data_IF_113145794046
#
_entry.id   IF_113145794046
#
_cell.length_a   1.000
_cell.length_b   1.000
_cell.length_c   1.000
_cell.angle_alpha   90.00
_cell.angle_beta   90.00
_cell.angle_gamma   90.00
#
_symmetry.space_group_name_H-M   'P 1'
#
loop_
_entity.id
_entity.type
_entity.pdbx_description
1 polymer ?
#
# COMPACT_ATOMS: atom_id res chain seq x y z
N UNK A 1 19.62 29.08 -5.23
CA UNK A 1 19.95 28.31 -6.41
C UNK A 1 21.26 27.75 -6.21
N UNK A 2 22.22 28.51 -5.80
CA UNK A 2 23.76 27.50 -5.83
C UNK A 2 23.23 26.50 -4.51
N UNK A 3 22.60 26.34 -3.68
CA UNK A 3 22.12 25.17 -2.66
C UNK A 3 21.56 24.40 -3.88
N UNK A 4 20.07 24.37 -4.55
CA UNK A 4 20.17 22.92 -5.07
C UNK A 4 20.62 22.62 -6.28
N UNK A 5 21.46 23.87 -7.14
CA UNK A 5 22.24 22.93 -7.56
C UNK A 5 23.68 22.04 -7.09
N UNK A 6 24.37 22.63 -5.72
CA UNK A 6 24.89 21.61 -5.04
C UNK A 6 24.22 20.32 -4.59
N UNK A 7 23.12 20.48 -4.43
CA UNK A 7 22.39 19.33 -3.63
C UNK A 7 22.27 18.37 -4.58
N UNK A 8 22.13 18.53 -6.33
CA UNK A 8 22.16 18.13 -7.57
C UNK A 8 23.50 17.27 -8.06
N UNK A 9 24.20 18.07 -7.95
CA UNK A 9 25.69 18.09 -7.93
C UNK A 9 26.50 16.77 -7.13
N UNK A 10 25.65 16.94 -5.83
CA UNK A 10 26.39 15.74 -4.91
C UNK A 10 25.72 14.23 -5.25
N UNK A 11 24.72 14.28 -6.37
CA UNK A 11 24.02 12.90 -6.58
C UNK A 11 24.52 12.10 -7.44
N UNK A 12 25.76 12.39 -8.46
CA UNK A 12 26.31 12.41 -9.32
C UNK A 12 24.59 11.83 -10.82
N UNK A 13 23.80 12.09 -10.56
CA UNK A 13 23.31 11.96 -11.80
C UNK A 13 23.27 13.21 -12.42
N UNK A 14 23.22 13.19 -14.06
CA UNK A 14 23.32 13.91 -14.72
C UNK A 14 21.66 14.58 -14.96
N UNK A 15 21.64 16.49 -14.38
CA UNK A 15 20.65 16.66 -15.02
C UNK A 15 20.18 18.08 -15.40
N UNK A 16 19.63 18.90 -15.65
CA UNK A 16 19.35 19.99 -16.25
C UNK A 16 18.09 21.07 -15.10
N UNK A 17 18.76 22.30 -14.40
CA UNK A 17 17.72 22.88 -13.76
C UNK A 17 17.59 24.14 -15.01
N UNK A 18 16.19 24.02 -15.30
CA UNK A 18 15.78 25.55 -16.05
C UNK A 18 14.78 26.70 -15.17
N UNK A 19 15.37 27.32 -14.92
CA UNK A 19 15.31 28.86 -14.36
C UNK A 19 14.49 29.77 -14.53
N UNK A 20 13.42 30.78 -13.95
CA UNK A 20 12.86 31.30 -14.49
C UNK A 20 12.85 32.38 -15.93
N UNK A 21 14.33 32.65 -15.44
CA UNK A 21 14.98 33.55 -16.59
C UNK A 21 15.72 32.52 -17.90
N UNK A 22 14.99 31.60 -17.70
CA UNK A 22 15.15 30.75 -19.15
C UNK A 22 16.92 29.90 -18.99
N UNK A 23 17.50 29.98 -18.22
CA UNK A 23 18.92 30.33 -17.76
C UNK A 23 18.89 28.60 -17.31
N UNK A 24 19.65 27.58 -18.34
CA UNK A 24 19.30 26.68 -17.46
C UNK A 24 21.00 26.38 -17.46
N UNK A 25 21.45 25.63 -15.51
CA UNK A 25 22.15 25.11 -15.26
C UNK A 25 22.33 23.25 -15.29
N UNK A 26 23.41 23.14 -15.60
CA UNK A 26 23.64 21.64 -15.68
C UNK A 26 24.59 21.16 -14.76
N UNK A 27 24.12 20.20 -14.37
CA UNK A 27 24.57 19.49 -13.20
C UNK A 27 24.81 17.81 -13.42
N UNK A 28 26.03 17.03 -13.01
CA UNK A 28 27.07 16.06 -13.38
C UNK A 28 27.29 15.74 -14.92
N UNK A 29 27.92 14.62 -15.30
CA UNK A 29 28.50 14.50 -16.42
C UNK A 29 27.70 14.03 -17.17
N UNK A 30 27.70 14.49 -18.07
CA UNK A 30 26.75 13.62 -19.61
C UNK A 30 25.76 13.96 -19.99
N UNK A 31 24.89 13.47 -20.87
CA UNK A 31 23.88 14.06 -20.96
C UNK A 31 22.42 14.65 -19.93
N UNK A 32 21.45 15.23 -19.93
CA UNK A 32 20.91 14.97 -18.36
C UNK A 32 19.52 14.46 -19.00
N UNK A 33 19.70 13.22 -17.62
CA UNK A 33 18.36 12.39 -17.72
C UNK A 33 16.58 13.14 -17.56
N UNK A 34 16.91 13.57 -17.09
CA UNK A 34 16.16 14.44 -16.53
C UNK A 34 16.08 16.02 -16.07
N UNK A 35 15.24 16.86 -16.21
CA UNK A 35 15.01 18.48 -16.30
C UNK A 35 13.98 18.70 -14.90
N UNK A 36 14.22 19.30 -14.68
CA UNK A 36 13.46 20.20 -13.24
C UNK A 36 13.22 21.56 -13.76
N UNK A 37 11.67 21.93 -14.39
CA UNK A 37 11.53 23.03 -15.07
C UNK A 37 11.45 23.82 -13.60
N UNK A 38 11.93 25.31 -13.27
CA UNK A 38 11.13 26.18 -12.19
C UNK A 38 10.55 27.50 -13.08
N UNK A 39 8.98 27.44 -12.47
CA UNK A 39 8.20 28.68 -13.41
C UNK A 39 8.04 29.64 -12.50
N UNK A 40 8.80 29.74 -10.94
CA UNK A 40 8.55 31.07 -10.22
C UNK A 40 9.43 31.01 -9.03
N UNK A 41 10.02 32.37 -8.93
CA UNK A 41 11.47 32.38 -7.99
C UNK A 41 10.25 32.33 -6.65
N UNK A 42 8.72 31.81 -6.35
CA UNK A 42 8.63 31.39 -4.82
C UNK A 42 9.06 30.06 -4.96
N UNK A 43 8.97 28.81 -5.99
CA UNK A 43 9.43 27.70 -6.30
C UNK A 43 11.06 27.42 -5.21
N UNK A 44 11.83 28.75 -6.01
CA UNK A 44 13.45 28.81 -5.25
C UNK A 44 13.47 28.99 -3.94
N UNK A 45 12.08 29.46 -3.33
CA UNK A 45 12.40 29.93 -2.18
C UNK A 45 12.00 28.71 -0.96
N UNK A 46 11.05 27.79 -1.58
CA UNK A 46 10.85 26.79 -0.80
C UNK A 46 11.95 25.86 -0.10
N UNK A 47 11.16 25.18 0.95
CA UNK A 47 12.64 24.28 1.56
C UNK A 47 12.65 23.26 0.90
N UNK A 48 14.14 22.76 1.26
CA UNK A 48 14.64 21.58 0.30
C UNK A 48 14.27 20.33 1.46
N UNK A 49 12.67 20.32 1.74
CA UNK A 49 12.24 19.12 2.13
C UNK A 49 11.62 18.51 1.23
N UNK A 50 11.39 17.05 1.29
CA UNK A 50 10.49 16.13 0.36
C UNK A 50 9.17 16.75 0.75
N UNK A 51 8.15 16.79 1.15
CA UNK A 51 6.99 17.88 0.77
C UNK A 51 6.78 19.10 0.18
N UNK A 52 8.21 19.92 0.64
CA UNK A 52 7.86 21.27 -0.09
C UNK A 52 8.30 21.14 -1.39
N UNK A 53 9.16 20.03 -1.84
CA UNK A 53 9.33 20.10 -3.14
C UNK A 53 8.40 19.74 -4.03
N UNK A 54 8.03 18.39 -3.62
CA UNK A 54 6.13 17.41 -4.04
C UNK A 54 5.37 18.58 -4.28
N UNK A 55 4.88 19.38 -2.99
CA UNK A 55 3.72 19.89 -3.40
C UNK A 55 4.44 21.44 -4.47
N UNK A 56 5.50 21.57 -4.50
CA UNK A 56 5.69 22.48 -5.62
C UNK A 56 5.80 21.97 -6.94
N UNK A 57 5.86 20.75 -7.12
CA UNK A 57 5.45 20.14 -8.17
C UNK A 57 3.64 19.78 -8.25
N UNK A 58 3.05 19.35 -7.77
CA UNK A 58 1.53 19.21 -7.45
C UNK A 58 0.78 20.58 -8.12
N UNK A 59 1.28 21.38 -7.19
CA UNK A 59 0.77 22.95 -7.53
C UNK A 59 1.28 23.57 -9.03
N UNK A 60 2.29 23.02 -9.49
CA UNK A 60 3.08 23.40 -10.88
C UNK A 60 3.83 24.58 -10.98
N UNK A 61 4.19 24.96 -9.67
CA UNK A 61 5.60 25.42 -10.02
C UNK A 61 6.85 25.25 -10.12
N UNK A 62 7.02 23.91 -10.47
CA UNK A 62 8.20 23.35 -11.42
C UNK A 62 7.38 21.83 -12.04
N UNK A 63 7.94 21.73 -12.98
CA UNK A 63 7.85 20.65 -13.65
C UNK A 63 8.97 19.60 -13.95
N UNK A 64 8.31 18.39 -14.30
CA UNK A 64 9.94 17.09 -13.85
C UNK A 64 9.43 16.53 -15.36
N UNK A 65 10.67 16.43 -16.07
CA UNK A 65 10.80 16.16 -17.49
C UNK A 65 11.88 15.04 -17.69
N UNK A 66 11.66 13.99 -18.31
CA UNK A 66 12.49 13.05 -18.57
C UNK A 66 12.44 11.77 -17.88
N UNK A 67 13.70 11.11 -16.64
CA UNK A 67 13.34 9.63 -15.94
C UNK A 67 13.20 9.97 -14.89
N UNK A 68 12.19 9.63 -14.77
CA UNK A 68 11.46 9.70 -13.63
C UNK A 68 11.98 9.03 -12.43
N UNK A 69 12.52 7.89 -12.61
CA UNK A 69 13.03 6.93 -11.90
C UNK A 69 14.82 8.02 -11.52
N UNK A 70 15.29 8.37 -12.16
CA UNK A 70 16.23 9.43 -11.94
C UNK A 70 16.07 10.69 -11.21
N UNK A 71 14.80 11.28 -11.04
CA UNK A 71 14.84 11.82 -9.92
C UNK A 71 14.73 11.38 -8.50
N UNK A 72 13.78 10.30 -8.29
CA UNK A 72 14.24 9.82 -7.06
C UNK A 72 15.33 9.59 -6.60
N UNK A 73 16.17 9.15 -7.48
CA UNK A 73 18.04 9.01 -6.64
C UNK A 73 18.40 10.28 -6.29
N UNK A 74 17.45 11.37 -6.50
CA UNK A 74 17.59 12.82 -5.83
C UNK A 74 17.21 12.86 -4.58
N UNK A 75 16.00 12.07 -4.20
CA UNK A 75 15.56 12.23 -2.97
C UNK A 75 16.61 11.48 -1.40
N UNK A 76 17.31 10.71 -1.73
CA UNK A 76 18.29 10.13 -0.72
C UNK A 76 18.61 11.62 0.19
N UNK A 77 18.75 12.71 -0.49
CA UNK A 77 19.58 13.84 -0.46
C UNK A 77 18.71 14.89 0.45
N UNK A 78 17.24 14.52 0.45
CA UNK A 78 16.07 15.39 0.72
C UNK A 78 15.81 14.61 1.97
N UNK A 79 15.58 15.59 2.87
CA UNK A 79 14.97 15.20 4.66
C UNK A 79 13.59 15.38 4.65
N UNK A 80 13.05 14.45 5.21
CA UNK A 80 11.69 14.52 5.20
C UNK A 80 11.21 14.77 6.90
N UNK A 81 10.90 16.03 7.34
CA UNK A 81 11.08 16.96 8.39
C UNK A 81 9.70 16.89 8.70
N UNK A 82 9.10 16.19 9.21
CA UNK A 82 7.48 16.30 9.37
C UNK A 82 7.46 17.60 11.15
N UNK A 83 6.24 18.29 10.30
CA UNK A 83 6.43 19.54 11.38
C UNK A 83 5.89 19.45 12.45
N UNK A 84 6.24 20.05 13.98
CA UNK A 84 5.37 19.74 14.79
C UNK A 84 4.09 20.04 15.08
N UNK A 85 3.01 20.68 14.25
CA UNK A 85 1.95 20.75 13.86
C UNK A 85 1.65 19.50 13.25
N UNK A 86 2.20 18.70 12.50
CA UNK A 86 1.69 18.16 11.94
C UNK A 86 2.04 16.35 12.59
N UNK A 87 2.89 16.14 13.54
CA UNK A 87 2.92 15.33 14.44
C UNK A 87 1.88 15.65 15.72
N UNK A 88 1.32 16.93 16.09
CA UNK A 88 0.55 16.73 17.03
C UNK A 88 -0.69 16.55 16.32
N UNK A 89 -1.26 17.25 15.59
CA UNK A 89 -2.61 16.72 14.94
C UNK A 89 -2.34 15.11 14.73
N UNK A 90 -1.37 14.38 14.26
CA UNK A 90 -1.44 12.98 14.28
C UNK A 90 -1.73 12.47 15.67
N UNK A 91 -1.13 12.86 16.66
CA UNK A 91 -1.50 12.21 18.35
C UNK A 91 -2.82 12.49 18.41
N UNK A 92 -3.51 13.74 18.22
CA UNK A 92 -4.80 13.85 18.70
C UNK A 92 -5.68 13.17 17.81
N UNK A 93 -5.58 12.96 16.40
CA UNK A 93 -5.88 11.84 15.49
C UNK A 93 -5.89 10.56 16.60
N UNK A 94 -4.77 10.15 16.75
CA UNK A 94 -5.00 8.57 17.05
C UNK A 94 -5.58 8.47 18.45
N UNK A 95 -5.26 9.30 19.27
CA UNK A 95 -5.81 9.55 20.78
C UNK A 95 -7.22 9.52 21.27
N UNK A 96 -7.71 10.67 20.26
CA UNK A 96 -9.26 10.83 20.44
C UNK A 96 -10.35 10.44 19.80
N UNK A 97 -9.99 9.82 18.17
CA UNK A 97 -11.15 9.45 16.94
C UNK A 97 -10.90 7.94 17.44
N UNK A 98 -12.03 7.22 17.39
CA UNK A 98 -11.74 5.81 17.14
C UNK A 98 -10.93 5.36 15.57
N UNK A 99 -10.36 4.47 15.91
CA UNK A 99 -9.71 3.57 14.52
C UNK A 99 -10.39 3.60 13.51
N UNK A 100 -12.18 3.09 13.31
CA UNK A 100 -13.39 2.56 13.12
C UNK A 100 -13.20 3.74 12.15
N UNK A 101 -13.51 4.80 12.78
CA UNK A 101 -14.37 6.03 11.86
C UNK A 101 -12.94 6.56 11.16
N UNK A 102 -11.48 6.63 11.94
CA UNK A 102 -10.45 7.19 10.91
C UNK A 102 -10.58 6.34 9.59
N UNK A 103 -10.77 4.84 9.73
CA UNK A 103 -10.20 4.32 8.67
C UNK A 103 -11.21 4.11 7.61
N UNK A 104 -12.60 4.24 8.09
CA UNK A 104 -13.74 4.80 6.99
C UNK A 104 -13.42 5.74 6.19
N UNK A 105 -13.56 6.86 6.93
CA UNK A 105 -12.72 8.43 6.34
C UNK A 105 -11.60 7.93 5.13
N UNK A 106 -10.63 7.96 5.54
CA UNK A 106 -9.33 7.68 4.79
C UNK A 106 -9.48 6.72 3.82
N UNK A 107 -10.54 5.50 3.86
CA UNK A 107 -10.68 4.55 2.94
C UNK A 107 -11.49 5.05 1.91
N UNK A 108 -12.73 6.37 1.98
CA UNK A 108 -13.62 6.48 1.23
C UNK A 108 -12.99 7.76 0.48
N UNK A 109 -11.91 8.65 1.35
CA UNK A 109 -11.54 9.63 0.40
C UNK A 109 -10.29 9.29 -0.54
N UNK A 110 -9.56 8.12 -0.10
CA UNK A 110 -8.64 7.60 -1.78
C UNK A 110 -9.99 7.18 -2.63
N UNK A 111 -10.75 6.35 -1.83
CA UNK A 111 -11.49 5.30 -3.47
C UNK A 111 -12.59 6.45 -3.63
N UNK A 112 -12.36 7.97 -3.24
CA UNK A 112 -13.75 8.88 -4.25
C UNK A 112 -13.36 8.96 -5.62
N UNK A 113 -12.05 8.61 -5.46
CA UNK A 113 -11.81 8.42 -7.41
C UNK A 113 -12.19 7.76 -8.13
N UNK A 114 -13.20 6.88 -7.86
CA UNK A 114 -13.68 5.77 -8.46
C UNK A 114 -13.31 4.84 -8.99
N UNK A 115 -13.85 4.00 -9.89
CA UNK A 115 -13.04 2.88 -10.24
C UNK A 115 -12.68 2.94 -11.58
N UNK A 116 -12.92 3.95 -12.07
CA UNK A 116 -12.31 4.04 -13.73
C UNK A 116 -11.03 4.96 -13.67
N UNK A 117 -10.58 5.44 -12.50
CA UNK A 117 -9.19 5.93 -11.95
C UNK A 117 -7.63 4.55 -11.96
N UNK A 118 -8.45 3.97 -10.76
CA UNK A 118 -7.62 2.78 -10.35
C UNK A 118 -7.82 1.80 -11.84
N UNK A 119 -8.62 1.41 -12.33
CA UNK A 119 -8.47 0.89 -13.72
C UNK A 119 -7.55 1.21 -14.87
N UNK A 120 -7.57 2.16 -14.84
CA UNK A 120 -6.56 3.35 -15.82
C UNK A 120 -5.07 2.78 -15.80
N UNK A 121 -5.00 2.30 -14.71
CA UNK A 121 -3.15 1.80 -14.89
C UNK A 121 -3.16 0.13 -13.71
N UNK A 122 -4.37 -0.13 -12.97
CA UNK A 122 -3.54 -1.44 -12.63
C UNK A 122 -3.82 -3.02 -13.28
N UNK A 123 -3.80 -4.29 -13.29
CA UNK A 123 -4.34 -4.86 -14.36
C UNK A 123 -5.66 -5.15 -14.81
N UNK A 124 -5.35 -5.41 -15.96
CA UNK A 124 -6.84 -5.01 -16.38
C UNK A 124 -7.98 -6.31 -16.92
N UNK A 125 -7.27 -7.20 -15.70
CA UNK A 125 -8.23 -8.57 -15.26
C UNK A 125 -8.80 -8.74 -13.93
N UNK A 126 -8.22 -8.52 -13.06
CA UNK A 126 -8.62 -9.00 -11.32
C UNK A 126 -8.57 -7.65 -10.96
N UNK A 127 -8.03 -6.00 -11.85
CA UNK A 127 -7.86 -4.61 -10.35
C UNK A 127 -7.29 -4.73 -9.82
N UNK A 128 -6.28 -5.54 -9.41
CA UNK A 128 -5.44 -5.47 -8.30
C UNK A 128 -4.88 -4.28 -7.80
N UNK A 129 -5.38 -3.96 -6.64
CA UNK A 129 -4.45 -2.52 -6.26
C UNK A 129 -3.83 -3.07 -4.87
N UNK A 130 -3.17 -4.30 -5.18
CA UNK A 130 -1.84 -4.68 -4.35
C UNK A 130 -1.05 -5.39 -4.98
N UNK A 131 0.24 -5.22 -4.70
CA UNK A 131 1.54 -6.25 -5.52
C UNK A 131 1.10 -7.78 -6.10
N UNK A 132 1.40 -7.65 -7.58
CA UNK A 132 1.37 -8.86 -7.52
C UNK A 132 2.53 -9.91 -7.61
N UNK A 133 2.82 -11.17 -7.95
CA UNK A 133 3.90 -11.55 -8.05
C UNK A 133 4.41 -12.51 -8.96
N UNK A 134 5.73 -11.77 -9.42
CA UNK A 134 6.24 -12.21 -10.28
C UNK A 134 7.56 -13.34 -10.68
N UNK A 135 7.84 -13.99 -11.57
CA UNK A 135 8.17 -15.13 -11.57
C UNK A 135 9.21 -15.18 -12.43
N UNK A 136 9.33 -13.90 -13.62
CA UNK A 136 10.53 -13.11 -14.28
C UNK A 136 10.47 -11.38 -14.47
N UNK A 137 11.29 -11.04 -14.08
CA UNK A 137 10.63 -9.67 -14.31
C UNK A 137 10.61 -8.95 -15.95
N UNK A 138 10.42 -9.77 -16.76
CA UNK A 138 9.56 -9.45 -18.07
C UNK A 138 7.99 -9.60 -18.17
N UNK A 139 7.71 -10.47 -16.97
CA UNK A 139 6.55 -11.26 -16.85
C UNK A 139 5.44 -9.31 -17.12
N UNK A 140 4.38 -9.82 -17.59
CA UNK A 140 3.43 -8.70 -17.14
C UNK A 140 2.27 -8.80 -15.79
N UNK A 141 1.71 -7.24 -15.73
CA UNK A 141 0.99 -7.36 -14.23
C UNK A 141 -0.04 -7.90 -14.25
N UNK A 142 -0.64 -8.65 -15.54
CA UNK A 142 -1.82 -9.45 -16.03
C UNK A 142 -1.10 -11.14 -15.11
N UNK A 143 -0.05 -11.44 -15.51
CA UNK A 143 0.24 -13.05 -15.70
C UNK A 143 0.96 -12.28 -13.48
N UNK A 144 1.69 -11.48 -13.19
CA UNK A 144 1.93 -11.68 -12.01
C UNK A 144 0.20 -11.75 -10.89
N UNK A 145 -0.47 -10.93 -11.51
CA UNK A 145 -1.78 -11.34 -10.51
C UNK A 145 -2.37 -12.73 -10.15
N UNK A 146 -2.50 -13.49 -11.81
CA UNK A 146 -2.82 -14.69 -11.67
C UNK A 146 -1.61 -15.43 -10.76
N UNK A 147 -0.64 -15.50 -10.89
CA UNK A 147 0.55 -15.90 -10.21
C UNK A 147 0.34 -15.38 -8.10
N UNK A 148 -0.34 -14.65 -8.45
CA UNK A 148 -0.52 -14.43 -6.69
C UNK A 148 -2.03 -15.09 -6.92
N UNK A 149 -2.80 -15.35 -7.18
CA UNK A 149 -4.32 -15.67 -7.30
C UNK A 149 -3.60 -17.31 -6.73
N UNK A 150 -3.05 -18.04 -7.86
CA UNK A 150 -2.67 -19.38 -7.43
C UNK A 150 -1.53 -19.34 -5.96
N UNK A 151 -0.69 -18.83 -5.97
CA UNK A 151 -0.04 -19.04 -4.84
C UNK A 151 -1.21 -18.49 -3.16
N UNK A 152 -2.13 -17.90 -3.08
CA UNK A 152 -2.69 -17.10 -2.55
C UNK A 152 -3.77 -19.06 -1.76
N UNK A 153 -4.15 -19.21 -3.19
CA UNK A 153 -5.39 -20.41 -3.37
C UNK A 153 -4.68 -21.60 -2.65
N UNK A 154 -3.18 -21.93 -3.22
CA UNK A 154 -2.45 -22.55 -2.99
C UNK A 154 -1.90 -22.86 -1.40
N UNK A 155 -1.91 -21.27 -0.63
CA UNK A 155 -0.88 -21.18 0.22
C UNK A 155 -2.37 -21.82 1.78
N UNK A 156 -3.64 -21.12 1.44
CA UNK A 156 -5.07 -21.48 1.77
C UNK A 156 -5.07 -22.73 1.75
N UNK A 157 -4.67 -23.61 0.66
CA UNK A 157 -5.48 -25.00 0.54
C UNK A 157 -6.99 -25.32 0.31
N UNK A 158 -7.13 -24.39 -0.32
CA UNK A 158 -8.64 -24.17 -1.18
C UNK A 158 -9.12 -25.05 -1.45
N UNK A 159 -10.42 -25.38 -1.50
CA UNK A 159 -10.57 -26.79 -2.07
C UNK A 159 -12.16 -26.38 -2.40
N UNK A 160 -13.07 -27.07 -3.20
CA UNK A 160 -14.36 -27.03 -3.83
C UNK A 160 -15.28 -26.88 -2.48
N UNK A 161 -16.41 -26.37 -1.83
CA UNK A 161 -16.80 -26.50 -0.75
C UNK A 161 -16.57 -25.81 0.05
N UNK A 162 -15.30 -25.16 0.55
CA UNK A 162 -14.62 -24.31 1.52
C UNK A 162 -14.99 -23.05 1.47
N UNK A 163 -14.91 -22.71 2.77
CA UNK A 163 -15.71 -21.42 3.01
C UNK A 163 -14.28 -20.13 3.23
N UNK A 164 -14.07 -18.93 2.58
CA UNK A 164 -13.28 -18.50 2.53
C UNK A 164 -13.72 -16.53 2.79
N UNK A 165 -12.83 -16.09 3.76
CA UNK A 165 -13.05 -14.66 4.21
C UNK A 165 -12.33 -13.97 3.10
N UNK A 166 -12.52 -13.17 2.33
CA UNK A 166 -11.80 -12.30 1.77
C UNK A 166 -12.18 -10.85 2.72
N UNK A 167 -10.96 -10.46 3.58
CA UNK A 167 -11.05 -8.58 4.30
C UNK A 167 -10.74 -8.04 2.80
N UNK A 168 -11.16 -7.21 2.51
CA UNK A 168 -10.74 -5.86 1.55
C UNK A 168 -11.31 -6.61 0.17
N UNK A 169 -12.40 -6.50 -0.23
CA UNK A 169 -12.40 -7.51 -1.54
C UNK A 169 -12.37 -6.44 -2.34
N UNK A 170 -11.64 -5.47 -2.56
CA UNK A 170 -11.22 -4.59 -3.54
C UNK A 170 -12.33 -4.78 -4.97
N UNK A 171 -11.87 -5.25 -6.15
CA UNK A 171 -12.75 -5.29 -7.25
C UNK A 171 -13.24 -7.02 -7.36
N UNK A 172 -12.88 -7.67 -6.71
CA UNK A 172 -13.85 -8.88 -6.23
C UNK A 172 -12.69 -9.91 -7.50
N UNK A 173 -11.15 -9.81 -7.53
CA UNK A 173 -9.94 -10.43 -8.09
C UNK A 173 -10.42 -11.79 -7.38
N UNK A 174 -9.87 -11.65 -5.92
CA UNK A 174 -9.99 -13.35 -5.23
C UNK A 174 -11.66 -13.93 -5.03
N UNK A 175 -12.54 -12.85 -5.43
CA UNK A 175 -14.19 -13.50 -5.10
C UNK A 175 -14.37 -14.10 -6.73
N UNK A 176 -14.05 -13.67 -7.45
CA UNK A 176 -13.83 -14.22 -9.24
C UNK A 176 -13.62 -15.43 -9.18
N UNK A 177 -12.03 -15.33 -8.96
CA UNK A 177 -10.84 -16.49 -8.95
C UNK A 177 -11.31 -17.99 -8.07
N UNK A 178 -11.57 -17.53 -6.63
CA UNK A 178 -11.83 -18.37 -5.98
C UNK A 178 -13.47 -19.22 -5.95
N UNK A 179 -14.29 -18.06 -6.09
CA UNK A 179 -15.83 -18.88 -6.55
C UNK A 179 -16.08 -19.08 -7.33
N UNK A 180 -15.27 -19.27 -8.70
CA UNK A 180 -15.34 -19.80 -10.00
C UNK A 180 -14.65 -21.47 -9.82
N UNK A 181 -14.14 -21.69 -8.90
CA UNK A 181 -13.52 -22.88 -8.33
C UNK A 181 -14.03 -23.79 -7.20
N UNK A 182 -15.41 -23.19 -7.10
CA UNK A 182 -16.41 -23.72 -6.21
C UNK A 182 -16.27 -23.15 -4.68
N UNK A 183 -15.38 -22.47 -4.35
CA UNK A 183 -15.30 -21.99 -2.85
C UNK A 183 -15.88 -20.95 -2.79
N UNK A 184 -17.29 -21.42 -1.48
CA UNK A 184 -18.01 -20.19 -0.97
C UNK A 184 -17.24 -19.06 -0.42
N UNK A 185 -17.16 -17.40 -1.19
CA UNK A 185 -16.30 -16.50 -0.80
C UNK A 185 -17.01 -15.32 -0.21
N UNK A 186 -17.18 -14.97 1.64
CA UNK A 186 -17.27 -14.01 1.63
C UNK A 186 -16.46 -12.66 2.05
N UNK A 187 -17.19 -11.72 0.94
CA UNK A 187 -16.09 -10.74 0.70
C UNK A 187 -16.56 -9.07 1.40
N UNK A 188 -15.74 -8.61 2.71
CA UNK A 188 -16.02 -7.77 3.43
C UNK A 188 -15.38 -6.26 2.60
N UNK A 189 -15.60 -5.01 2.29
CA UNK A 189 -15.67 -3.90 2.29
C UNK A 189 -16.05 -2.72 2.80
N UNK A 190 -15.34 -1.47 2.79
CA UNK A 190 -15.87 -0.28 3.01
C UNK A 190 -16.11 0.41 2.35
N UNK A 191 -15.99 0.14 1.18
CA UNK A 191 -16.56 1.25 0.19
C UNK A 191 -17.57 0.54 -0.85
N UNK A 192 -18.25 1.48 -1.11
CA UNK A 192 -19.39 1.66 -1.56
C UNK A 192 -19.64 0.78 -2.62
N UNK A 193 -18.72 1.34 -3.78
CA UNK A 193 -18.38 1.15 -5.59
C UNK A 193 -17.39 -0.49 -5.24
N UNK A 194 -16.63 -0.84 -4.04
CA UNK A 194 -16.07 -2.12 -4.52
C UNK A 194 -17.54 -3.13 -3.83
N UNK A 195 -18.41 -2.79 -3.16
CA UNK A 195 -19.47 -3.50 -2.90
C UNK A 195 -20.48 -3.65 -3.88
N UNK A 196 -20.87 -2.79 -4.89
CA UNK A 196 -21.84 -2.94 -5.99
C UNK A 196 -20.98 -3.73 -6.97
N UNK A 197 -19.07 -3.40 -7.37
CA UNK A 197 -18.78 -4.50 -8.85
C UNK A 197 -18.66 -5.70 -8.27
N UNK A 198 -18.47 -6.44 -6.69
CA UNK A 198 -18.32 -7.49 -6.15
C UNK A 198 -19.94 -8.29 -6.43
N UNK A 199 -20.69 -7.43 -5.64
CA UNK A 199 -22.39 -7.94 -5.65
C UNK A 199 -22.81 -8.28 -7.26
N UNK A 200 -22.27 -7.60 -8.50
CA UNK A 200 -22.77 -7.33 -9.81
C UNK A 200 -21.82 -8.89 -10.44
N UNK A 201 -20.69 -8.99 -9.93
CA UNK A 201 -19.88 -10.39 -10.35
C UNK A 201 -20.72 -11.49 -9.89
N UNK A 202 -20.98 -11.62 -8.72
CA UNK A 202 -21.97 -12.91 -7.98
C UNK A 202 -23.48 -13.03 -9.02
N UNK A 203 -23.76 -11.89 -9.00
CA UNK A 203 -25.06 -11.86 -9.44
C UNK A 203 -24.95 -12.74 -11.00
N UNK A 204 -24.15 -11.66 -11.63
CA UNK A 204 -24.05 -12.51 -13.21
C UNK A 204 -23.65 -13.65 -13.53
N UNK A 205 -22.61 -14.23 -12.41
CA UNK A 205 -21.89 -15.31 -12.77
C UNK A 205 -22.85 -16.52 -12.12
N UNK A 206 -23.55 -16.23 -10.90
CA UNK A 206 -24.17 -17.14 -9.97
C UNK A 206 -22.94 -17.80 -9.33
N UNK A 207 -22.07 -16.90 -8.98
CA UNK A 207 -20.87 -18.03 -8.84
C UNK A 207 -20.95 -17.56 -6.51
N UNK A 208 -20.73 -18.99 -6.47
CA UNK A 208 -21.08 -19.09 -4.60
C UNK A 208 -20.34 -18.22 -3.66
N UNK A 209 -21.16 -17.21 -2.89
CA UNK A 209 -20.48 -16.25 -2.23
C UNK A 209 -21.68 -14.81 -1.76
N UNK A 210 -20.70 -14.16 -1.41
CA UNK A 210 -21.85 -12.96 -1.11
C UNK A 210 -20.48 -11.36 -0.63
N UNK A 211 -21.11 -10.91 -0.54
CA UNK A 211 -20.79 -9.38 -0.40
C UNK A 211 -21.14 -8.54 0.70
N UNK A 212 -20.11 -7.72 1.56
CA UNK A 212 -21.01 -7.22 2.73
C UNK A 212 -20.09 -5.96 2.97
N UNK A 213 -21.39 -4.74 3.10
CA UNK A 213 -19.90 -3.38 3.66
C UNK A 213 -20.05 -3.24 4.77
N UNK A 214 -19.04 -4.26 5.34
CA UNK A 214 -19.02 -4.28 6.51
C UNK A 214 -17.59 -4.01 7.07
N UNK A 215 -17.34 -3.16 8.17
CA UNK A 215 -15.40 -3.17 8.68
C UNK A 215 -15.70 -4.65 9.69
N UNK A 216 -14.53 -5.33 9.78
CA UNK A 216 -13.68 -6.37 9.61
C UNK A 216 -13.64 -6.96 10.93
N UNK A 217 -13.19 -5.55 12.19
CA UNK A 217 -13.40 -5.56 13.62
C UNK A 217 -14.69 -5.67 13.95
N UNK A 218 -15.98 -5.39 13.33
CA UNK A 218 -17.00 -5.61 13.56
C UNK A 218 -17.50 -6.73 13.03
N UNK A 219 -16.97 -7.74 12.41
CA UNK A 219 -17.65 -8.90 11.43
C UNK A 219 -17.45 -10.18 12.54
N UNK A 220 -18.98 -10.93 12.45
CA UNK A 220 -19.01 -11.70 13.13
C UNK A 220 -19.64 -13.11 12.17
N UNK A 221 -19.36 -13.78 11.84
CA UNK A 221 -19.89 -14.83 11.47
C UNK A 221 -20.27 -15.77 12.09
N UNK A 222 -22.24 -16.65 11.66
CA UNK A 222 -22.84 -17.34 12.23
C UNK A 222 -21.90 -18.64 12.18
N UNK A 223 -21.16 -19.50 11.55
CA UNK A 223 -19.92 -20.33 11.26
C UNK A 223 -18.42 -19.95 11.11
N UNK A 224 -17.59 -20.20 11.76
CA UNK A 224 -16.48 -19.87 11.12
C UNK A 224 -16.18 -20.47 9.59
N UNK A 225 -14.78 -19.41 9.37
CA UNK A 225 -14.28 -20.06 7.64
C UNK A 225 -13.41 -21.18 7.77
N UNK A 226 -12.88 -21.48 6.45
CA UNK A 226 -12.28 -22.55 6.93
C UNK A 226 -10.69 -21.73 5.87
N UNK A 227 -10.95 -20.99 5.57
CA UNK A 227 -9.58 -19.91 5.29
C UNK A 227 -9.93 -18.40 5.50
N UNK A 228 -8.72 -17.37 5.44
CA UNK A 228 -9.01 -15.83 5.24
C UNK A 228 -8.01 -15.94 4.27
N UNK A 229 -8.34 -14.49 3.89
CA UNK A 229 -7.30 -13.99 2.66
C UNK A 229 -7.37 -11.75 3.53
N UNK A 230 -6.69 -11.59 3.05
CA UNK A 230 -6.28 -9.81 3.47
C UNK A 230 -5.38 -9.55 2.47
N UNK A 231 -5.54 -8.69 1.62
CA UNK A 231 -4.20 -8.28 0.52
C UNK A 231 -3.95 -6.86 0.24
N UNK A 232 -3.24 -6.47 0.83
CA UNK A 232 -2.84 -4.54 1.19
C UNK A 232 -3.70 -3.78 1.62
N UNK A 233 -4.09 -4.04 2.91
CA UNK A 233 -5.71 -4.18 3.79
C UNK A 233 -4.79 -3.66 5.16
N UNK A 234 -4.19 -4.55 5.71
CA UNK A 234 -3.61 -4.11 7.23
C UNK A 234 -3.34 -2.86 7.31
N UNK A 235 -2.49 -2.34 6.65
CA UNK A 235 -2.22 -0.99 6.72
C UNK A 235 -3.14 -0.08 6.68
N UNK A 236 -3.99 -0.46 6.79
CA UNK A 236 -5.63 0.58 7.15
C UNK A 236 -6.08 -0.04 8.68
N UNK A 237 -5.75 -1.36 9.34
CA UNK A 237 -5.69 -1.73 10.62
C UNK A 237 -4.42 -1.67 11.70
N UNK A 238 -4.21 -0.57 11.69
CA UNK A 238 -2.92 -0.40 12.66
C UNK A 238 -2.79 -1.05 14.16
N UNK A 239 -4.11 -1.70 14.73
CA UNK A 239 -4.68 -2.06 15.77
C UNK A 239 -4.37 -4.16 15.49
N UNK A 240 -3.38 -4.24 15.66
CA UNK A 240 -2.83 -5.90 15.11
C UNK A 240 -3.24 -7.16 16.35
N UNK A 241 -3.65 -6.36 17.37
CA UNK A 241 -4.15 -7.00 18.59
C UNK A 241 -5.70 -7.36 18.50
N UNK A 242 -5.99 -6.74 18.56
CA UNK A 242 -8.03 -6.42 17.54
C UNK A 242 -8.13 -7.44 16.59
N UNK A 243 -7.43 -6.99 15.39
CA UNK A 243 -7.24 -7.53 14.09
C UNK A 243 -7.17 -9.13 14.61
N UNK A 244 -5.76 -9.80 14.94
CA UNK A 244 -5.56 -11.18 15.17
C UNK A 244 -6.33 -11.76 16.70
N UNK A 245 -6.93 -11.12 17.12
CA UNK A 245 -7.84 -11.57 18.16
C UNK A 245 -9.23 -12.10 17.05
N UNK A 246 -9.57 -10.75 16.42
CA UNK A 246 -10.50 -10.83 15.32
C UNK A 246 -10.55 -12.37 13.97
N UNK A 247 -9.42 -12.98 13.79
CA UNK A 247 -8.83 -13.76 12.80
C UNK A 247 -8.83 -15.01 13.15
N UNK A 248 -8.68 -14.89 14.73
CA UNK A 248 -8.90 -16.14 15.34
C UNK A 248 -10.22 -16.69 15.55
N UNK A 249 -11.20 -15.60 16.20
CA UNK A 249 -12.68 -15.63 16.25
C UNK A 249 -13.34 -16.10 14.66
N UNK A 250 -13.25 -15.68 13.80
CA UNK A 250 -13.57 -16.08 12.88
C UNK A 250 -12.94 -17.15 11.97
N UNK A 251 -12.20 -18.07 12.45
CA UNK A 251 -11.22 -19.11 11.17
C UNK A 251 -11.55 -20.05 12.15
N UNK A 252 -11.72 -21.01 11.73
CA UNK A 252 -11.73 -22.52 12.07
C UNK A 252 -10.31 -23.21 12.39
N UNK A 253 -10.84 -24.11 13.35
CA UNK A 253 -9.70 -24.67 13.68
C UNK A 253 -8.59 -25.51 12.89
N UNK A 254 -7.74 -25.31 12.64
CA UNK A 254 -6.74 -25.55 11.25
C UNK A 254 -6.51 -24.94 10.55
N UNK A 255 -7.98 -23.97 10.30
CA UNK A 255 -7.96 -23.11 9.43
C UNK A 255 -6.50 -21.85 8.96
N UNK A 256 -6.50 -21.64 7.83
CA UNK A 256 -5.04 -20.81 7.65
C UNK A 256 -5.63 -19.28 7.03
N UNK A 257 -5.13 -18.23 7.64
CA UNK A 257 -5.12 -17.17 6.92
C UNK A 257 -3.51 -16.48 5.91
N UNK A 258 -4.01 -16.22 4.95
CA UNK A 258 -2.64 -15.29 3.81
C UNK A 258 -2.91 -13.81 4.33
N UNK A 259 -1.64 -13.29 4.68
CA UNK A 259 -1.60 -11.81 4.72
C UNK A 259 -0.59 -11.68 3.68
N UNK A 260 -0.92 -10.27 2.93
CA UNK A 260 0.17 -9.32 2.43
C UNK A 260 0.28 -7.82 2.50
N UNK A 261 1.18 -7.21 2.57
CA UNK A 261 1.32 -5.71 2.71
C UNK A 261 2.65 -5.08 2.42
N UNK A 262 2.89 -4.17 1.96
CA UNK A 262 3.98 -2.83 2.43
C UNK A 262 4.22 -2.35 3.53
N UNK A 263 5.13 -2.78 4.27
CA UNK A 263 5.96 -2.86 5.29
C UNK A 263 7.00 -1.96 5.59
N UNK A 264 7.51 -1.00 6.70
CA UNK A 264 8.31 -0.43 7.25
C UNK A 264 8.75 -0.89 8.29
N UNK A 265 9.86 -0.40 9.13
CA UNK A 265 10.56 -0.76 10.23
C UNK A 265 9.56 -0.44 11.74
N UNK A 266 8.71 0.83 11.30
CA UNK A 266 8.22 1.17 12.30
C UNK A 266 6.47 1.49 12.06
N UNK A 267 5.91 1.12 12.86
CA UNK A 267 4.20 2.05 12.54
C UNK A 267 4.47 3.57 12.72
N UNK A 268 3.20 3.61 11.27
CA UNK A 268 3.18 5.24 11.25
C UNK A 268 4.30 5.75 10.65
N UNK A 269 5.46 4.63 10.27
CA UNK A 269 6.67 5.42 9.15
C UNK A 269 6.00 5.95 7.98
N UNK A 270 5.45 6.88 7.24
CA UNK A 270 4.86 7.07 6.24
C UNK A 270 5.20 8.57 5.76
N UNK A 271 6.09 9.04 4.49
CA UNK A 271 6.56 10.03 3.89
C UNK A 271 5.37 11.07 4.41
N UNK A 272 5.53 12.33 4.51
CA UNK A 272 4.75 13.60 4.81
C UNK A 272 4.14 13.87 3.58
N UNK A 273 4.35 13.80 2.17
CA UNK A 273 4.15 13.73 1.33
C UNK A 273 3.12 12.74 0.84
N UNK A 274 2.82 11.11 1.03
CA UNK A 274 2.41 10.21 1.32
C UNK A 274 1.29 10.39 2.14
N UNK A 275 1.31 11.24 3.30
CA UNK A 275 -0.23 11.64 4.38
C UNK A 275 -0.45 12.24 3.73
N UNK A 276 -0.10 13.47 3.45
CA UNK A 276 -0.49 14.52 2.61
C UNK A 276 -1.92 14.75 1.41
N UNK A 277 -1.03 13.88 0.42
CA UNK A 277 -1.75 14.06 -1.01
C UNK A 277 -2.44 12.27 -0.97
N UNK A 278 -2.01 11.28 -0.52
CA UNK A 278 -2.43 10.46 -0.76
C UNK A 278 -3.47 9.67 0.41
N UNK A 279 -2.65 9.14 1.17
CA UNK A 279 -3.29 8.26 2.33
C UNK A 279 -3.42 9.28 3.49
N UNK A 280 -4.79 9.73 3.36
CA UNK A 280 -4.88 10.75 4.66
C UNK A 280 -5.30 10.00 5.62
N UNK A 281 -5.10 9.84 7.27
CA UNK A 281 -5.64 9.42 8.23
C UNK A 281 -4.52 8.32 9.06
N UNK A 282 -4.97 7.01 9.45
CA UNK A 282 -4.52 6.27 10.50
C UNK A 282 -3.42 5.38 9.14
N UNK A 283 -3.69 5.56 8.06
CA UNK A 283 -2.86 4.54 7.78
C UNK A 283 -1.23 4.26 7.94
N UNK A 284 -0.66 3.15 8.13
CA UNK A 284 0.60 3.04 8.91
C UNK A 284 0.71 1.45 7.78
N UNK A 285 2.24 1.62 7.33
CA UNK A 285 2.97 0.45 6.79
C UNK A 285 2.67 -0.74 7.61
N UNK A 286 2.63 -2.09 7.23
CA UNK A 286 2.91 -3.31 8.24
C UNK A 286 4.31 -3.33 8.82
N UNK A 287 4.62 -3.26 10.21
CA UNK A 287 5.70 -3.75 11.20
C UNK A 287 5.30 -5.07 11.37
N UNK A 288 6.27 -5.68 10.23
CA UNK A 288 6.57 -6.98 10.81
C UNK A 288 6.62 -7.84 11.75
N UNK A 289 7.50 -7.01 12.03
CA UNK A 289 7.85 -7.98 13.87
C UNK A 289 6.54 -8.15 14.61
N UNK A 290 5.89 -6.44 15.05
CA UNK A 290 4.74 -6.84 15.93
C UNK A 290 3.55 -7.62 15.40
N UNK A 291 3.26 -7.41 13.86
CA UNK A 291 2.25 -8.24 13.55
C UNK A 291 2.76 -10.04 13.51
N UNK A 292 3.68 -10.31 13.43
CA UNK A 292 4.31 -11.44 13.26
C UNK A 292 4.25 -11.88 14.96
N UNK A 293 4.25 -11.20 15.99
CA UNK A 293 4.46 -11.55 17.74
C UNK A 293 2.85 -11.29 17.91
N UNK A 294 1.88 -10.83 17.42
CA UNK A 294 0.78 -10.81 17.72
C UNK A 294 -0.18 -12.21 17.22
N UNK A 295 0.32 -12.39 15.98
CA UNK A 295 -0.29 -14.13 15.68
C UNK A 295 0.10 -15.07 16.52
N UNK A 296 1.43 -14.83 17.09
CA UNK A 296 2.28 -16.30 18.06
C UNK A 296 1.14 -15.80 19.19
N UNK A 297 0.87 -15.06 19.68
CA UNK A 297 0.48 -14.35 20.99
C UNK A 297 -0.95 -14.92 21.24
N UNK A 298 -1.59 -14.46 19.79
CA UNK A 298 -3.19 -15.32 19.59
C UNK A 298 -2.76 -16.13 19.44
N UNK A 299 -1.92 -17.44 19.46
CA UNK A 299 -2.23 -18.74 19.48
C UNK A 299 -1.24 -19.30 18.01
N UNK A 300 -1.91 -18.65 17.06
CA UNK A 300 -1.50 -19.23 15.63
C UNK A 300 0.24 -19.66 15.81
N UNK A 301 0.12 -20.87 14.74
CA UNK A 301 1.33 -20.92 13.97
C UNK A 301 1.54 -20.19 12.39
N UNK A 302 2.96 -19.70 12.66
CA UNK A 302 2.91 -18.45 11.48
C UNK A 302 4.32 -20.35 10.76
N UNK A 303 3.71 -20.39 9.82
CA UNK A 303 4.21 -20.86 8.62
C UNK A 303 4.93 -20.74 7.38
N UNK A 304 4.84 -19.18 7.09
CA UNK A 304 5.27 -18.88 6.14
C UNK A 304 5.42 -17.20 6.59
N UNK A 305 6.68 -16.62 6.37
CA UNK A 305 7.08 -15.49 5.77
C UNK A 305 7.74 -14.83 4.78
N UNK A 306 7.57 -14.38 3.53
CA UNK A 306 8.24 -14.34 2.87
C UNK A 306 8.09 -13.04 2.29
N UNK A 307 9.34 -12.16 1.53
CA UNK A 307 9.66 -10.98 1.51
C UNK A 307 9.40 -11.05 -0.56
N UNK A 308 8.19 -10.23 -0.36
CA UNK A 308 7.92 -9.75 -1.86
C UNK A 308 8.14 -8.25 -2.30
N UNK A 309 9.53 -7.71 -1.39
CA UNK A 309 9.79 -6.03 -2.04
C UNK A 309 10.03 -6.15 -3.45
N UNK A 310 10.75 -6.59 -4.27
CA UNK A 310 11.02 -6.66 -5.50
C UNK A 310 9.41 -7.35 -6.08
N UNK A 311 8.77 -7.78 -5.98
CA UNK A 311 7.34 -7.39 -6.35
C UNK A 311 7.06 -7.00 -6.42
N UNK A 312 6.39 -6.39 -5.78
CA UNK A 312 6.16 -4.74 -4.90
C UNK A 312 6.73 -3.43 -6.30
N UNK A 313 8.10 -3.22 -6.16
CA UNK A 313 8.92 -2.56 -7.09
C UNK A 313 8.26 -2.82 -8.41
N UNK A 314 8.36 -3.82 -9.07
CA UNK A 314 7.89 -4.41 -9.92
C UNK A 314 6.31 -3.87 -10.35
N UNK A 315 5.53 -4.03 -9.47
CA UNK A 315 4.24 -3.87 -9.62
C UNK A 315 4.04 -2.11 -9.67
N UNK A 316 4.30 -1.28 -8.58
CA UNK A 316 4.40 0.05 -8.55
C UNK A 316 5.24 0.96 -10.24
N UNK A 317 6.25 -0.11 -10.80
CA UNK A 317 6.89 0.43 -12.13
C UNK A 317 5.72 0.31 -12.82
N UNK A 318 5.23 -0.69 -12.96
CA UNK A 318 4.09 -0.96 -14.07
C UNK A 318 2.81 0.09 -13.55
N UNK A 319 2.39 -0.10 -12.92
CA UNK A 319 1.74 1.39 -12.80
C UNK A 319 1.95 2.81 -12.43
N UNK A 320 3.08 2.91 -12.51
CA UNK A 320 3.73 4.38 -12.47
C UNK A 320 3.89 4.61 -14.34
N UNK A 321 4.35 3.32 -15.04
CA UNK A 321 4.16 3.53 -16.78
C UNK A 321 2.83 3.80 -17.10
N UNK A 322 1.90 2.63 -16.58
CA UNK A 322 0.59 2.56 -16.97
C UNK A 322 -0.23 4.53 -16.45
N UNK A 323 0.10 4.41 -15.66
CA UNK A 323 -0.29 5.56 -15.53
C UNK A 323 0.07 7.16 -16.40
N UNK A 324 1.12 6.99 -16.37
CA UNK A 324 1.64 7.98 -17.12
C UNK A 324 1.60 7.87 -19.01
N UNK A 325 1.27 6.77 -19.63
CA UNK A 325 0.60 6.33 -20.82
C UNK A 325 -0.87 7.25 -20.87
N UNK A 326 -1.57 6.63 -19.46
CA UNK A 326 -2.75 7.39 -19.34
C UNK A 326 -3.19 8.80 -19.26
N UNK A 327 -1.89 9.39 -19.36
CA UNK A 327 -2.15 11.19 -18.61
C UNK A 327 -3.16 11.68 -18.65
N UNK A 328 -3.63 11.95 -20.48
CA UNK A 328 -4.87 12.67 -20.71
C UNK A 328 -5.92 12.47 -20.74
N UNK A 329 -6.12 10.81 -20.00
CA UNK A 329 -7.47 10.51 -19.69
C UNK A 329 -7.40 11.12 -18.38
N UNK A 330 -6.35 10.56 -17.51
CA UNK A 330 -6.60 11.17 -16.21
C UNK A 330 -6.60 12.56 -15.91
N UNK A 331 -5.99 13.45 -15.98
CA UNK A 331 -6.08 14.89 -16.64
C UNK A 331 -7.17 15.27 -16.68
N UNK A 332 -7.91 14.71 -17.86
CA UNK A 332 -9.06 15.15 -18.47
C UNK A 332 -10.22 15.01 -17.25
N UNK A 333 -10.48 13.72 -16.56
CA UNK A 333 -11.14 13.33 -15.25
C UNK A 333 -11.27 13.61 -13.75
N UNK A 334 -9.83 13.73 -13.45
CA UNK A 334 -9.50 14.46 -12.30
C UNK A 334 -8.67 15.58 -11.83
N UNK A 335 -8.19 15.93 -13.23
CA UNK A 335 -7.09 17.20 -13.43
C UNK A 335 -5.87 17.25 -12.87
N UNK A 336 -5.01 17.90 -13.29
CA UNK A 336 -3.60 18.13 -13.34
C UNK A 336 -2.96 17.80 -12.12
N UNK A 337 -3.64 18.25 -11.08
CA UNK A 337 -2.68 18.06 -9.41
C UNK A 337 -3.29 16.64 -8.76
N UNK A 338 -3.98 16.41 -9.56
CA UNK A 338 -4.50 14.60 -8.76
C UNK A 338 -3.56 13.73 -9.91
N UNK A 339 -2.87 14.07 -11.09
CA UNK A 339 -2.22 13.63 -12.04
C UNK A 339 -0.63 13.58 -11.11
N UNK A 340 -0.24 14.99 -11.09
CA UNK A 340 1.02 14.73 -10.71
C UNK A 340 1.09 14.35 -9.25
N UNK A 341 0.20 14.13 -8.31
CA UNK A 341 0.15 13.76 -6.98
C UNK A 341 0.49 12.17 -7.12
N UNK A 342 -0.36 11.47 -7.62
CA UNK A 342 -0.26 10.38 -7.66
C UNK A 342 1.38 9.86 -8.98
N UNK A 343 1.57 10.20 -10.21
CA UNK A 343 2.84 10.45 -10.50
C UNK A 343 3.75 9.90 -9.48
N UNK A 344 4.13 11.36 -8.44
CA UNK A 344 5.13 11.37 -7.17
C UNK A 344 4.98 9.88 -6.64
N UNK A 345 3.73 9.83 -5.90
CA UNK A 345 3.49 8.44 -4.99
C UNK A 345 3.79 6.89 -6.22
N UNK A 346 3.33 6.90 -7.47
CA UNK A 346 4.01 5.37 -8.02
C UNK A 346 5.55 5.47 -8.25
N UNK A 347 5.79 6.57 -8.78
CA UNK A 347 7.24 6.20 -9.07
C UNK A 347 8.09 6.33 -7.54
N UNK A 348 7.59 7.27 -6.98
CA UNK A 348 8.25 7.57 -5.38
C UNK A 348 8.28 6.29 -4.70
N UNK A 349 6.84 5.39 -4.43
CA UNK A 349 6.50 4.12 -3.99
C UNK A 349 7.77 2.79 -4.86
N UNK A 350 7.99 3.22 -6.09
CA UNK A 350 8.45 1.97 -6.95
C UNK A 350 9.77 1.99 -6.46
N UNK A 351 10.24 3.21 -6.40
CA UNK A 351 12.13 3.53 -6.34
C UNK A 351 12.18 3.26 -4.64
N UNK A 352 11.23 3.39 -3.58
CA UNK A 352 11.50 3.04 -2.24
C UNK A 352 11.35 1.71 -1.91
N UNK A 353 10.85 1.14 -2.55
CA UNK A 353 10.80 -0.59 -2.47
C UNK A 353 12.02 -0.77 -3.33
N UNK A 354 12.64 -0.66 -4.13
CA UNK A 354 13.92 -0.63 -5.05
C UNK A 354 15.25 -0.45 -3.90
N UNK A 355 15.01 0.84 -3.33
CA UNK A 355 16.14 1.32 -2.63
C UNK A 355 16.03 0.46 -0.86
N UNK A 356 15.34 -0.27 -0.68
CA UNK A 356 14.97 -0.78 0.58
C UNK A 356 14.85 -0.13 1.86
N UNK A 357 14.20 1.19 0.84
CA UNK A 357 13.54 2.24 2.08
C UNK A 357 12.16 1.76 2.80
N UNK A 358 11.23 1.19 2.15
CA UNK A 358 10.35 0.61 2.36
C UNK A 358 10.17 -0.92 1.44
N UNK A 359 9.74 -2.04 2.45
CA UNK A 359 9.80 -3.27 2.07
C UNK A 359 8.21 -3.73 1.70
N UNK A 360 8.14 -4.80 1.71
CA UNK A 360 7.00 -5.69 1.31
C UNK A 360 7.08 -6.95 1.53
N UNK A 361 5.94 -7.61 2.29
CA UNK A 361 6.01 -9.34 2.53
C UNK A 361 4.75 -9.95 2.82
N UNK A 362 4.37 -10.97 2.46
CA UNK A 362 3.45 -11.84 2.81
C UNK A 362 3.71 -12.66 3.81
N UNK A 363 2.29 -13.00 4.74
CA UNK A 363 2.28 -14.21 5.77
C UNK A 363 1.33 -15.35 5.58
N UNK A 364 1.43 -16.39 6.21
CA UNK A 364 0.61 -17.87 6.09
C UNK A 364 0.90 -18.61 7.43
N UNK A 365 -0.57 -18.27 8.13
CA UNK A 365 -1.03 -18.44 9.55
C UNK A 365 -1.84 -19.33 9.95
N UNK A 366 -1.26 -20.41 10.25
CA UNK A 366 -2.66 -21.54 10.76
C UNK A 366 -3.08 -21.28 11.82
N UNK A 367 -4.58 -21.27 12.36
CA UNK A 367 -4.87 -21.53 13.76
C UNK A 367 -4.71 -22.46 13.82
N UNK A 368 -4.42 -23.06 15.74
CA UNK A 368 -4.18 -24.40 16.01
C UNK A 368 -5.33 -24.38 16.68
N UNK A 369 -5.55 -25.91 17.08
CA UNK A 369 -7.16 -26.59 17.77
C UNK A 369 -6.64 -25.78 18.90
N UNK A 370 -6.03 -25.55 19.53
CA UNK A 370 -6.22 -24.24 20.94
C UNK A 370 -5.27 -23.34 21.09
N UNK A 371 -5.20 -22.50 21.35
CA UNK A 371 -4.58 -20.79 22.03
C UNK A 371 -3.06 -21.18 22.45
N UNK A 372 -3.02 -22.51 23.54
CA UNK A 372 -1.96 -22.52 24.67
C UNK A 372 -1.72 -21.32 25.03
N UNK A 373 -1.21 -21.93 26.34
CA UNK A 373 -0.83 -20.63 27.23
C UNK A 373 -0.01 -19.19 27.06
N UNK A 374 -1.16 -17.67 27.34
CA UNK A 374 -0.61 -16.97 26.86
C UNK A 374 -0.11 -16.25 27.71
N UNK A 375 1.30 -15.30 28.09
CA UNK A 375 2.24 -15.09 28.42
C UNK A 375 1.67 -13.65 28.80
N UNK A 376 1.36 -13.32 30.33
CA UNK A 376 1.05 -12.72 31.36
C UNK A 376 1.97 -11.19 31.10
N UNK A 377 1.30 -10.00 30.75
CA UNK A 377 1.96 -8.68 31.32
C UNK A 377 3.42 -8.89 31.66
N UNK A 378 3.21 -9.34 32.85
CA UNK A 378 4.67 -9.30 33.63
C UNK A 378 5.79 -9.84 32.65
N UNK A 379 5.25 -11.15 32.40
CA UNK A 379 6.43 -12.16 31.41
C UNK A 379 6.56 -11.02 30.15
N UNK A 380 5.94 -10.93 29.90
CA UNK A 380 6.06 -10.12 28.47
C UNK A 380 7.24 -8.45 28.36
N UNK A 381 6.85 -8.19 29.81
CA UNK A 381 7.63 -6.64 29.84
C UNK A 381 9.02 -7.56 30.64
N UNK A 382 8.71 -8.64 31.06
CA UNK A 382 10.37 -8.87 31.51
C UNK A 382 11.14 -9.67 30.35
N UNK A 383 10.19 -10.13 29.49
CA UNK A 383 10.89 -10.78 28.50
C UNK A 383 11.60 -9.59 27.55
N UNK A 384 10.96 -8.36 27.66
CA UNK A 384 11.70 -6.97 26.51
C UNK A 384 12.24 -6.87 27.48
N UNK A 385 12.42 -6.30 29.04
CA UNK A 385 13.63 -6.19 29.44
C UNK A 385 15.01 -6.87 29.28
N UNK A 386 14.69 -8.52 29.18
CA UNK A 386 15.89 -9.19 28.94
C UNK A 386 16.16 -9.07 27.47
N UNK A 387 15.97 -8.53 26.54
CA UNK A 387 16.29 -8.53 25.36
C UNK A 387 17.21 -6.77 25.45
N UNK A 388 17.43 -6.25 26.26
CA UNK A 388 18.04 -5.08 26.47
C UNK A 388 19.23 -5.13 27.12
N UNK A 389 19.90 -6.31 27.63
CA UNK A 389 21.04 -6.84 28.09
C UNK A 389 21.76 -7.50 26.93
#
# INVERSE_FOLDING_TARGET
>A
MRALARLLEGTGVPCEVVLPSREAIRCGEGPPRFRVVVHSDRALRRAFDELALGAAYVEGEIDLEGDMWSIFEVRRLLQDRARLGQVLGFLVNLLLIPATRINRRSINFHYTLGDDFYHSFTDTRYHFYSHGLFRSEDETLEESSEHKLETVFSALRLQPGMRLLDIGGGWGGMTRYCASRGVHVTSLTLAQDSYNYIHNILDTTGYPGEVRLQDFLEHRPERPYDAIVILGVIEHIPTYRRFCARVWDCLAPGGRIYMDASASHEKYEVGTFTRKYIWQGSHSFMCLQDIVQEFLFHGFAVEEVKRDTRDYELTMRHWAERFDAARDFIVKGWGEKVYRAFRLYLWGGSHALHADTMQAYHLVARRREERGPRPGLFRRTGNFLRGLK
#
